data_IF_911510113867
#
_entry.id   IF_911510113867
#
_cell.length_a   1.000
_cell.length_b   1.000
_cell.length_c   1.000
_cell.angle_alpha   90.00
_cell.angle_beta   90.00
_cell.angle_gamma   90.00
#
_symmetry.space_group_name_H-M   'P 1'
#
loop_
_entity.id
_entity.type
_entity.pdbx_description
1 polymer ?
#
# COMPACT_ATOMS: atom_id res chain seq x y z
N UNK A 1 53.23 12.08 7.36
CA UNK A 1 52.45 10.53 7.11
C UNK A 1 51.26 11.33 7.52
N UNK A 2 50.57 11.78 6.54
CA UNK A 2 49.17 12.37 6.85
C UNK A 2 48.33 11.25 6.26
N UNK A 3 47.38 10.72 7.38
CA UNK A 3 46.61 9.99 7.80
C UNK A 3 45.16 10.72 6.79
N UNK A 4 44.52 10.23 5.71
CA UNK A 4 43.87 10.58 4.99
C UNK A 4 42.44 10.00 5.92
N UNK A 5 41.82 10.54 6.57
CA UNK A 5 40.13 9.55 7.18
C UNK A 5 39.47 10.28 5.85
N UNK A 6 39.99 9.14 5.21
CA UNK A 6 38.04 8.75 4.56
C UNK A 6 37.04 8.91 5.41
N UNK A 7 36.21 10.24 5.17
CA UNK A 7 34.93 10.26 5.10
C UNK A 7 34.02 9.28 5.19
N UNK A 8 34.05 8.12 5.94
CA UNK A 8 32.88 7.11 5.70
C UNK A 8 31.05 8.10 5.38
N UNK A 9 31.25 8.16 4.24
CA UNK A 9 29.59 8.56 3.66
C UNK A 9 28.66 7.91 4.10
N UNK A 10 27.89 8.50 4.97
CA UNK A 10 26.33 8.07 5.89
C UNK A 10 25.94 7.38 4.58
N UNK A 11 25.35 6.12 4.98
CA UNK A 11 24.05 5.49 3.69
C UNK A 11 23.23 6.64 3.97
N UNK A 12 22.26 6.39 2.85
CA UNK A 12 20.90 7.16 2.57
C UNK A 12 20.23 6.42 3.89
N UNK A 13 20.02 5.07 4.26
CA UNK A 13 18.48 5.19 5.28
C UNK A 13 19.32 5.19 6.29
N UNK A 14 20.72 5.02 6.73
CA UNK A 14 21.38 5.72 7.79
C UNK A 14 21.24 6.95 8.08
N UNK A 15 21.28 7.82 6.80
CA UNK A 15 20.70 9.09 7.13
C UNK A 15 19.27 9.72 7.34
N UNK A 16 18.54 8.75 7.10
CA UNK A 16 17.19 8.77 7.74
C UNK A 16 16.85 8.10 8.83
N UNK A 17 17.85 7.84 9.55
CA UNK A 17 17.74 7.22 10.75
C UNK A 17 17.07 5.86 11.15
N UNK A 18 17.24 5.04 9.76
CA UNK A 18 16.70 3.62 9.60
C UNK A 18 18.00 2.54 9.33
N UNK A 19 18.03 1.60 10.45
CA UNK A 19 19.03 0.82 10.26
C UNK A 19 19.44 -0.25 9.06
N UNK A 20 20.43 -0.88 9.00
CA UNK A 20 20.63 -1.78 7.82
C UNK A 20 20.25 -3.21 8.12
N UNK A 21 19.10 -3.30 9.02
CA UNK A 21 18.55 -4.46 9.35
C UNK A 21 17.00 -3.86 9.07
N UNK A 22 16.60 -2.55 8.88
CA UNK A 22 15.53 -2.23 8.56
C UNK A 22 15.33 -1.72 7.17
N UNK A 23 16.39 -1.43 6.83
CA UNK A 23 16.63 -1.80 5.28
C UNK A 23 16.38 -2.95 4.42
N UNK A 24 16.93 -3.98 5.06
CA UNK A 24 17.08 -5.23 4.30
C UNK A 24 15.63 -5.92 4.09
N UNK A 25 14.75 -5.25 5.35
CA UNK A 25 13.39 -5.95 5.80
C UNK A 25 12.56 -4.71 5.12
N UNK A 26 12.98 -4.04 4.92
CA UNK A 26 11.90 -3.07 3.58
C UNK A 26 11.99 -3.97 2.28
N UNK A 27 13.80 -4.30 1.88
CA UNK A 27 13.68 -5.08 0.75
C UNK A 27 12.72 -6.78 0.45
N UNK A 28 13.02 -7.39 1.96
CA UNK A 28 12.60 -8.28 1.90
C UNK A 28 10.94 -8.78 1.74
N UNK A 29 10.27 -7.37 2.19
CA UNK A 29 9.07 -6.88 2.17
C UNK A 29 8.55 -7.14 0.56
N UNK A 30 9.17 -5.96 0.28
CA UNK A 30 8.98 -5.71 -1.48
C UNK A 30 8.51 -6.73 -1.85
N UNK A 31 9.75 -7.99 -1.96
CA UNK A 31 10.06 -9.19 -2.46
C UNK A 31 9.35 -10.29 -2.12
N UNK A 32 8.77 -10.34 -0.33
CA UNK A 32 7.52 -11.63 -0.08
C UNK A 32 6.22 -10.50 -0.96
N UNK A 33 6.06 -9.30 -0.93
CA UNK A 33 4.77 -8.78 -2.01
C UNK A 33 4.63 -9.45 -3.73
N UNK A 34 5.93 -8.95 -4.24
CA UNK A 34 5.81 -9.52 -5.56
C UNK A 34 6.26 -11.28 -5.71
N UNK A 35 6.08 -11.56 -4.96
CA UNK A 35 6.39 -13.14 -5.12
C UNK A 35 5.22 -14.09 -4.77
N UNK A 36 4.26 -12.85 -3.90
CA UNK A 36 2.98 -13.52 -3.53
C UNK A 36 2.22 -13.04 -4.66
N UNK A 37 2.15 -11.89 -5.58
CA UNK A 37 1.63 -11.35 -6.80
C UNK A 37 1.64 -12.45 -7.98
N UNK A 38 2.77 -12.67 -7.63
CA UNK A 38 3.41 -14.07 -8.96
C UNK A 38 2.31 -15.11 -8.94
N UNK A 39 2.56 -15.86 -7.31
CA UNK A 39 1.76 -16.74 -7.06
C UNK A 39 0.17 -17.04 -7.35
N UNK A 40 -0.35 -15.62 -6.79
CA UNK A 40 -1.85 -15.40 -7.22
C UNK A 40 -1.97 -15.71 -8.95
N UNK A 41 -0.99 -14.80 -9.55
CA UNK A 41 -0.90 -15.15 -10.90
C UNK A 41 -1.18 -16.19 -11.54
N UNK A 42 -0.46 -17.51 -10.82
CA UNK A 42 0.00 -18.69 -11.06
C UNK A 42 -1.65 -19.67 -10.93
N UNK A 43 -1.85 -19.16 -9.75
CA UNK A 43 -3.32 -19.83 -9.34
C UNK A 43 -4.42 -19.68 -9.73
N UNK A 44 -4.51 -18.31 -10.93
CA UNK A 44 -5.10 -18.07 -11.49
C UNK A 44 -5.69 -18.50 -13.01
N UNK A 45 -4.35 -18.56 -13.51
CA UNK A 45 -4.03 -19.68 -14.61
C UNK A 45 -4.43 -20.84 -14.30
N UNK A 46 -4.40 -21.48 -13.23
CA UNK A 46 -4.76 -22.95 -12.71
C UNK A 46 -6.28 -23.10 -12.53
N UNK A 47 -6.61 -22.04 -12.70
CA UNK A 47 -8.14 -21.89 -11.90
C UNK A 47 -8.63 -22.04 -10.62
N UNK A 48 -7.25 -21.73 -9.65
CA UNK A 48 -7.75 -22.24 -8.25
C UNK A 48 -7.98 -20.70 -7.60
N UNK A 49 -8.07 -19.90 -8.06
CA UNK A 49 -8.56 -18.44 -7.48
C UNK A 49 -9.31 -17.93 -9.13
N UNK A 50 -10.16 -17.27 -8.43
CA UNK A 50 -11.24 -16.45 -9.45
C UNK A 50 -10.91 -14.93 -10.32
N UNK A 51 -10.15 -14.25 -9.42
CA UNK A 51 -9.70 -12.89 -9.62
C UNK A 51 -8.52 -12.34 -8.56
N UNK A 52 -7.73 -11.36 -9.57
CA UNK A 52 -6.93 -11.07 -8.85
C UNK A 52 -6.41 -9.83 -9.43
N UNK A 53 -5.93 -8.80 -8.47
CA UNK A 53 -5.66 -7.26 -9.14
C UNK A 53 -4.01 -6.90 -8.24
N UNK A 54 -3.55 -7.63 -9.07
CA UNK A 54 -2.03 -7.12 -8.70
C UNK A 54 -1.63 -5.74 -8.50
N UNK A 55 -0.47 -5.76 -7.27
CA UNK A 55 0.36 -4.64 -6.99
C UNK A 55 1.52 -4.38 -7.42
N UNK A 56 1.80 -4.90 -8.79
CA UNK A 56 3.49 -5.36 -9.68
C UNK A 56 3.62 -4.12 -9.68
N UNK A 57 5.19 -3.70 -9.15
CA UNK A 57 5.76 -2.08 -9.60
C UNK A 57 5.12 -1.09 -9.10
N UNK A 58 4.40 -1.43 -7.82
CA UNK A 58 4.01 -0.49 -6.89
C UNK A 58 4.40 -0.50 -5.37
N UNK A 59 5.61 -1.83 -4.94
CA UNK A 59 5.90 -2.29 -3.70
C UNK A 59 6.80 -1.18 -3.07
N UNK A 60 7.38 -0.76 -3.67
CA UNK A 60 8.85 0.43 -3.38
C UNK A 60 7.93 1.53 -2.34
N UNK A 61 6.85 2.59 -3.28
CA UNK A 61 6.10 3.23 -2.42
C UNK A 61 5.20 2.43 -1.39
N UNK A 62 4.53 1.89 -1.52
CA UNK A 62 3.95 1.40 -0.39
C UNK A 62 4.78 0.75 0.68
N UNK A 63 5.97 -0.07 0.56
CA UNK A 63 7.05 -0.34 2.05
C UNK A 63 7.59 0.86 2.47
N UNK A 64 7.89 1.87 1.44
CA UNK A 64 9.01 3.01 2.14
C UNK A 64 7.31 3.90 3.11
N UNK A 65 5.88 3.88 2.17
CA UNK A 65 5.20 4.09 3.19
C UNK A 65 5.05 3.29 4.68
N UNK A 66 4.71 2.70 4.64
CA UNK A 66 4.51 1.81 5.74
C UNK A 66 5.40 1.71 6.88
N UNK A 67 7.03 2.26 6.63
CA UNK A 67 7.93 2.09 7.35
C UNK A 67 8.08 4.03 7.77
N UNK A 68 7.54 4.69 7.63
CA UNK A 68 6.84 5.94 8.13
C UNK A 68 6.12 6.01 9.22
N UNK A 69 5.11 5.40 9.09
CA UNK A 69 4.16 5.52 10.00
C UNK A 69 3.70 4.97 11.45
N UNK A 70 3.19 5.07 12.20
CA UNK A 70 3.27 4.46 13.49
C UNK A 70 2.50 3.47 13.40
N UNK A 71 2.85 2.25 13.53
CA UNK A 71 2.17 0.69 13.85
C UNK A 71 1.56 0.44 14.62
N UNK A 72 1.42 1.16 15.75
CA UNK A 72 0.91 1.46 17.35
C UNK A 72 -0.54 2.08 17.46
N UNK A 73 -0.36 3.42 16.72
CA UNK A 73 -1.51 4.43 16.60
C UNK A 73 -1.99 4.53 15.35
N UNK A 74 -1.47 4.51 14.27
CA UNK A 74 -2.10 5.05 13.36
C UNK A 74 -3.39 3.74 12.56
N UNK A 75 -4.46 5.08 11.87
CA UNK A 75 -5.55 3.90 11.02
C UNK A 75 -4.91 4.36 9.80
N UNK A 76 -5.28 2.68 8.78
CA UNK A 76 -5.27 2.44 7.46
C UNK A 76 -6.20 2.33 6.52
N UNK A 77 -6.51 2.92 5.63
CA UNK A 77 -7.10 3.01 4.87
C UNK A 77 -6.65 2.80 3.21
N UNK A 78 -6.10 1.49 3.09
CA UNK A 78 -5.51 1.21 1.29
C UNK A 78 -6.29 0.79 0.83
N UNK A 79 -6.27 0.97 -0.72
CA UNK A 79 -6.96 0.11 -1.62
C UNK A 79 -6.19 -1.34 -2.09
N UNK A 80 -7.17 -1.84 -2.92
CA UNK A 80 -6.66 -3.12 -3.10
C UNK A 80 -6.16 -3.81 -3.75
N UNK A 81 -4.46 -2.69 -4.46
CA UNK A 81 -3.49 -3.06 -4.57
C UNK A 81 -2.13 -3.16 -3.54
N UNK A 82 -2.53 -2.54 -2.16
CA UNK A 82 -1.62 -2.55 -1.32
C UNK A 82 -0.98 -3.61 -0.54
N UNK A 83 -0.61 -4.89 -1.10
CA UNK A 83 -0.31 -5.84 -0.54
C UNK A 83 0.52 -5.85 -0.27
N UNK A 84 1.90 -5.04 -0.44
CA UNK A 84 3.18 -4.65 0.12
C UNK A 84 2.52 -3.65 1.73
N UNK A 85 2.01 -3.00 1.75
CA UNK A 85 1.54 -2.01 2.67
C UNK A 85 1.03 -2.89 3.58
N UNK A 86 0.23 -3.98 3.38
CA UNK A 86 -0.94 -4.63 4.10
C UNK A 86 0.28 -5.78 4.99
N UNK A 87 1.07 -6.55 4.06
CA UNK A 87 2.52 -7.09 4.82
C UNK A 87 3.39 -6.13 5.83
N UNK A 88 3.53 -5.13 5.42
CA UNK A 88 4.80 -3.75 6.34
C UNK A 88 4.14 -3.46 7.24
N UNK A 89 2.65 -3.59 7.52
CA UNK A 89 1.84 -3.57 8.93
C UNK A 89 1.68 -4.14 9.70
N UNK A 90 1.95 -5.59 9.32
CA UNK A 90 1.80 -7.18 9.90
C UNK A 90 0.47 -7.85 9.25
N UNK A 91 -0.11 -8.03 8.49
CA UNK A 91 -0.82 -9.07 7.67
C UNK A 91 -0.25 -10.11 6.91
N UNK A 92 -0.34 -11.33 7.48
CA UNK A 92 0.39 -12.47 7.17
C UNK A 92 0.19 -12.57 5.70
N UNK A 93 0.67 -13.94 5.31
CA UNK A 93 1.03 -14.62 3.69
C UNK A 93 -0.53 -15.77 4.11
N UNK A 94 -0.59 -16.14 5.37
CA UNK A 94 -1.89 -17.27 5.63
C UNK A 94 -3.58 -16.19 5.29
N UNK A 95 -3.25 -15.15 6.28
CA UNK A 95 -4.25 -14.44 6.16
C UNK A 95 -4.79 -14.12 4.74
N UNK A 96 -3.67 -13.41 3.78
CA UNK A 96 -3.84 -12.70 2.41
C UNK A 96 -4.20 -14.08 1.14
N UNK A 97 -3.95 -15.29 1.96
CA UNK A 97 -4.39 -16.02 0.79
C UNK A 97 -5.88 -17.25 1.28
N UNK A 98 -6.27 -16.66 2.46
CA UNK A 98 -7.43 -17.44 3.36
C UNK A 98 -8.26 -15.67 2.32
N UNK A 99 -7.81 -14.71 1.95
CA UNK A 99 -8.57 -14.13 1.48
C UNK A 99 -8.59 -13.78 -0.14
N UNK A 100 -7.79 -14.47 -0.64
CA UNK A 100 -7.64 -14.92 -1.97
C UNK A 100 -8.39 -16.11 -2.57
N UNK A 101 -8.34 -16.99 -2.08
CA UNK A 101 -9.09 -18.43 -2.25
C UNK A 101 -10.98 -18.36 -1.24
N UNK A 102 -11.10 -16.74 -0.64
CA UNK A 102 -12.27 -16.71 0.08
C UNK A 102 -12.91 -17.70 1.28
N UNK A 103 -11.99 -17.49 1.92
CA UNK A 103 -12.55 -18.95 3.09
C UNK A 103 -12.52 -18.10 4.33
N UNK A 104 -13.35 -18.76 4.66
CA UNK A 104 -14.56 -18.42 5.92
C UNK A 104 -13.40 -17.54 7.38
N UNK A 105 -12.12 -18.40 7.45
CA UNK A 105 -11.38 -17.40 8.64
C UNK A 105 -10.39 -16.42 7.74
N UNK A 106 -11.02 -15.83 6.45
CA UNK A 106 -10.08 -14.68 5.68
C UNK A 106 -10.66 -13.56 6.89
N UNK A 107 -9.68 -12.94 7.62
CA UNK A 107 -10.03 -12.09 8.37
C UNK A 107 -10.87 -10.59 8.41
N UNK A 108 -10.13 -10.48 6.52
CA UNK A 108 -11.27 -9.34 6.06
C UNK A 108 -12.52 -9.27 6.07
N UNK A 109 -13.48 -10.00 5.54
CA UNK A 109 -14.70 -10.63 5.21
C UNK A 109 -15.20 -11.44 5.81
N UNK A 110 -14.03 -13.01 5.98
CA UNK A 110 -14.73 -14.27 6.38
C UNK A 110 -15.06 -14.56 4.49
N UNK A 111 -14.75 -14.43 3.18
CA UNK A 111 -14.61 -14.43 2.20
C UNK A 111 -15.71 -13.44 1.49
N UNK A 112 -16.67 -12.85 1.92
CA UNK A 112 -17.34 -12.59 1.54
C UNK A 112 -17.21 -10.75 0.50
N UNK A 113 -16.36 -10.55 0.69
CA UNK A 113 -15.96 -9.36 -0.39
C UNK A 113 -14.64 -9.79 -1.81
N UNK A 114 -14.30 -9.43 -2.87
CA UNK A 114 -13.69 -10.02 -3.63
C UNK A 114 -12.29 -9.71 -2.61
N UNK A 115 -11.28 -9.80 -3.05
CA UNK A 115 -9.90 -10.05 -2.85
C UNK A 115 -9.13 -8.26 -2.41
N UNK A 116 -8.52 -8.10 -1.91
CA UNK A 116 -8.14 -6.80 -2.12
C UNK A 116 -9.01 -5.50 -1.05
N UNK A 117 -9.50 -6.22 -0.64
CA UNK A 117 -10.89 -5.23 0.38
C UNK A 117 -10.29 -5.49 1.74
N UNK A 118 -9.01 -4.95 2.41
CA UNK A 118 -8.13 -5.15 3.71
C UNK A 118 -9.26 -4.73 4.69
N UNK A 119 -9.35 -5.18 5.64
CA UNK A 119 -9.81 -5.01 6.96
C UNK A 119 -9.27 -5.97 8.13
N UNK A 120 -8.84 -4.66 8.92
CA UNK A 120 -7.99 -5.59 10.04
C UNK A 120 -8.19 -4.57 11.55
N UNK A 121 -8.80 -5.06 12.32
CA UNK A 121 -9.13 -4.54 13.64
C UNK A 121 -7.73 -4.08 14.48
N UNK A 122 -7.06 -5.80 14.68
CA UNK A 122 -5.92 -6.20 15.00
C UNK A 122 -4.40 -4.92 14.14
N UNK A 123 -4.76 -5.03 13.07
CA UNK A 123 -3.85 -3.98 12.33
C UNK A 123 -4.12 -2.79 12.25
N UNK A 124 -5.30 -2.26 12.91
CA UNK A 124 -6.38 -0.71 12.64
C UNK A 124 -6.36 -0.55 11.03
N UNK A 125 -6.36 -1.42 10.01
CA UNK A 125 -6.65 -1.22 8.45
C UNK A 125 -8.10 -1.48 8.95
N UNK A 126 -8.89 -0.18 8.18
CA UNK A 126 -10.33 0.10 8.09
C UNK A 126 -10.58 -0.61 6.78
N UNK A 127 -12.01 -1.06 7.23
CA UNK A 127 -12.36 -1.81 5.44
C UNK A 127 -12.61 -1.07 4.38
N UNK A 128 -12.24 -1.52 3.40
CA UNK A 128 -12.25 -0.45 2.06
C UNK A 128 -13.39 -0.77 1.65
N UNK A 129 -14.07 0.06 0.34
CA UNK A 129 -14.89 0.16 -0.09
C UNK A 129 -14.80 -0.31 -1.75
N UNK A 130 -15.21 -1.10 -2.47
CA UNK A 130 -15.21 -1.69 -3.80
C UNK A 130 -15.71 -0.34 -4.90
N UNK A 131 -16.47 0.58 -4.49
CA UNK A 131 -16.52 2.16 -5.24
C UNK A 131 -15.47 2.46 -4.78
N UNK A 132 -14.75 3.49 -6.24
CA UNK A 132 -13.60 3.90 -5.62
C UNK A 132 -13.55 4.52 -4.72
N UNK A 133 -12.54 5.49 -4.15
CA UNK A 133 -12.53 6.46 -3.64
C UNK A 133 -12.71 6.92 -1.88
N UNK A 134 -14.02 6.09 -2.08
CA UNK A 134 -15.00 6.15 -0.50
C UNK A 134 -14.14 5.92 0.54
N UNK A 135 -13.12 5.35 0.46
CA UNK A 135 -12.16 5.46 1.95
C UNK A 135 -11.60 6.86 2.15
N UNK A 136 -11.59 8.11 1.14
CA UNK A 136 -11.36 8.98 1.20
C UNK A 136 -11.58 10.25 2.66
N UNK A 137 -13.03 9.85 2.22
CA UNK A 137 -13.70 10.42 3.11
C UNK A 137 -13.83 9.79 4.67
N UNK A 138 -13.38 8.76 4.71
CA UNK A 138 -13.54 7.23 5.41
C UNK A 138 -12.71 8.10 6.66
N UNK A 139 -11.20 7.96 5.85
CA UNK A 139 -9.95 8.56 6.17
C UNK A 139 -10.09 9.75 7.17
N UNK A 140 -10.92 10.94 6.56
CA UNK A 140 -11.02 12.42 6.74
C UNK A 140 -11.87 12.15 8.00
N UNK A 141 -12.88 11.19 8.35
CA UNK A 141 -14.12 11.04 9.62
C UNK A 141 -13.20 10.57 10.43
N UNK A 142 -11.67 9.39 10.35
CA UNK A 142 -10.79 8.99 11.23
C UNK A 142 -10.18 10.13 11.79
N UNK A 143 -9.41 11.07 11.33
CA UNK A 143 -9.25 12.26 11.24
C UNK A 143 -9.78 13.06 12.07
N UNK A 144 -10.59 13.51 11.75
CA UNK A 144 -11.70 14.36 12.47
C UNK A 144 -11.71 13.55 13.62
N UNK A 145 -11.80 12.36 14.14
CA UNK A 145 -12.30 11.90 15.22
C UNK A 145 -10.79 12.05 16.13
N UNK A 146 -9.76 11.59 15.56
CA UNK A 146 -8.60 11.62 16.24
C UNK A 146 -8.58 13.44 16.77
N UNK A 147 -8.77 14.13 16.32
CA UNK A 147 -8.89 15.34 16.80
C UNK A 147 -9.66 16.07 17.43
N UNK A 148 -11.08 15.78 17.52
CA UNK A 148 -12.18 15.93 18.41
C UNK A 148 -11.75 15.42 19.48
N UNK A 149 -11.35 13.67 19.72
CA UNK A 149 -10.71 12.98 20.75
C UNK A 149 -9.32 13.21 21.41
N UNK A 150 -8.83 14.32 20.87
CA UNK A 150 -7.29 14.75 21.22
C UNK A 150 -6.35 13.09 21.77
N UNK A 151 -6.32 12.67 20.19
CA UNK A 151 -5.78 11.41 19.82
C UNK A 151 -4.44 11.70 19.08
N UNK A 152 -3.27 10.92 19.41
CA UNK A 152 -1.99 11.20 18.56
C UNK A 152 -2.17 10.48 17.31
N UNK A 153 -3.25 9.87 17.23
CA UNK A 153 -2.66 9.47 15.38
C UNK A 153 -3.33 9.96 14.31
N UNK A 154 -2.46 9.38 13.15
CA UNK A 154 -2.44 10.16 11.70
C UNK A 154 -3.73 8.85 11.18
N UNK A 155 -4.24 9.53 10.34
CA UNK A 155 -5.04 8.54 9.48
C UNK A 155 -4.22 8.79 7.69
N UNK A 156 -3.72 7.56 7.40
CA UNK A 156 -3.52 7.49 6.38
C UNK A 156 -4.26 6.68 5.23
N UNK A 157 -4.34 7.41 4.04
CA UNK A 157 -5.76 6.35 2.89
C UNK A 157 -4.45 6.54 1.43
N UNK A 158 -4.76 5.78 0.85
CA UNK A 158 -3.68 5.43 -0.56
C UNK A 158 -5.01 5.07 -1.63
N UNK A 159 -5.09 5.54 -2.88
CA UNK A 159 -5.50 5.42 -3.40
C UNK A 159 -4.98 6.17 -5.11
N UNK A 160 -5.49 5.26 -6.37
CA UNK A 160 -4.95 5.07 -7.49
C UNK A 160 -4.92 6.48 -8.25
N UNK A 161 -4.39 7.14 -9.25
CA UNK A 161 -4.35 8.06 -10.03
C UNK A 161 -5.96 8.45 -10.42
N UNK A 162 -6.46 7.45 -11.54
CA UNK A 162 -7.81 7.52 -12.01
C UNK A 162 -9.11 8.41 -10.32
N UNK A 163 -8.66 7.58 -9.28
CA UNK A 163 -9.64 7.43 -8.03
C UNK A 163 -9.57 9.51 -7.57
N UNK A 164 -8.19 10.13 -8.33
CA UNK A 164 -8.20 11.66 -8.01
C UNK A 164 -9.18 12.47 -8.68
N UNK A 165 -9.84 11.14 -9.66
CA UNK A 165 -10.60 12.22 -10.12
C UNK A 165 -12.41 12.05 -9.86
N UNK A 166 -12.38 11.48 -8.65
CA UNK A 166 -13.64 11.38 -8.30
C UNK A 166 -14.16 12.23 -7.30
N UNK A 167 -15.27 12.90 -6.89
CA UNK A 167 -16.15 13.46 -5.80
C UNK A 167 -15.53 13.66 -4.42
N UNK A 168 -15.70 12.12 -4.09
CA UNK A 168 -15.20 11.52 -2.44
C UNK A 168 -13.73 12.32 -2.32
N UNK A 169 -12.72 12.72 -3.43
CA UNK A 169 -11.44 12.88 -3.09
C UNK A 169 -11.18 14.16 -2.82
N UNK A 170 -12.23 15.22 -3.74
CA UNK A 170 -12.25 16.53 -3.97
C UNK A 170 -12.94 17.34 -2.32
N UNK A 171 -14.09 16.50 -2.29
CA UNK A 171 -14.39 16.69 -0.96
C UNK A 171 -14.15 16.80 0.29
N UNK A 172 -13.43 15.43 0.60
CA UNK A 172 -12.44 14.99 1.24
C UNK A 172 -11.08 15.67 1.41
N UNK A 173 -10.21 15.99 0.90
CA UNK A 173 -9.44 16.55 0.57
C UNK A 173 -9.95 18.06 1.21
N UNK A 174 -10.54 18.67 0.50
CA UNK A 174 -11.18 19.77 0.97
C UNK A 174 -11.56 20.32 2.29
N UNK A 175 -12.23 19.09 2.82
CA UNK A 175 -12.63 19.42 4.20
C UNK A 175 -11.48 19.03 4.99
N UNK A 176 -10.93 18.29 5.04
CA UNK A 176 -9.26 17.94 5.81
C UNK A 176 -8.79 18.99 5.51
N UNK A 177 -8.70 19.81 5.00
CA UNK A 177 -7.65 21.30 4.82
C UNK A 177 -8.62 22.27 5.50
N UNK A 178 -9.04 22.70 5.41
CA UNK A 178 -10.39 23.63 6.15
C UNK A 178 -10.13 23.49 7.38
N UNK A 179 -10.21 22.05 8.21
CA UNK A 179 -9.93 21.67 9.78
C UNK A 179 -8.79 21.45 9.81
N UNK A 180 -7.58 21.34 9.30
CA UNK A 180 -6.38 20.54 9.37
C UNK A 180 -6.09 19.14 9.80
N UNK A 181 -6.81 18.43 9.70
CA UNK A 181 -6.93 16.93 10.16
C UNK A 181 -5.85 16.80 10.00
N UNK A 182 -5.17 15.49 11.17
CA UNK A 182 -4.27 14.95 10.61
C UNK A 182 -4.66 13.34 9.62
N UNK A 183 -4.03 13.48 8.68
CA UNK A 183 -4.47 12.58 7.32
C UNK A 183 -3.40 12.93 6.20
N UNK A 184 -3.09 11.80 5.62
CA UNK A 184 -1.83 11.91 4.81
C UNK A 184 -2.84 10.89 3.41
N UNK A 185 -2.73 11.66 2.42
CA UNK A 185 -3.50 11.02 1.35
C UNK A 185 -2.13 10.43 0.84
N UNK A 186 -1.90 9.56 0.31
CA UNK A 186 -1.12 8.94 -1.00
C UNK A 186 -1.77 8.13 -2.39
N UNK A 187 -1.16 9.52 -3.24
CA UNK A 187 -1.82 8.70 -4.58
C UNK A 187 -0.92 8.00 -4.89
N UNK A 188 -0.96 6.04 -5.51
CA UNK A 188 -0.24 5.91 -6.30
C UNK A 188 -0.65 6.01 -7.70
N UNK A 189 -0.03 6.76 -8.38
CA UNK A 189 0.04 7.25 -9.58
C UNK A 189 1.05 6.46 -10.39
N UNK A 190 0.09 4.97 -10.84
CA UNK A 190 0.58 4.07 -11.70
C UNK A 190 0.69 4.30 -13.79
N UNK A 191 0.45 5.50 -13.57
CA UNK A 191 -0.14 5.91 -15.06
C UNK A 191 -1.53 5.59 -15.79
N UNK A 192 -2.04 4.64 -15.24
CA UNK A 192 -3.52 4.06 -15.85
C UNK A 192 -4.38 4.01 -14.90
N UNK A 193 -5.79 4.71 -14.99
CA UNK A 193 -6.92 3.99 -14.72
C UNK A 193 -7.64 2.79 -15.49
N UNK A 194 -7.36 1.83 -15.10
CA UNK A 194 -8.09 0.60 -16.03
C UNK A 194 -6.96 0.84 -17.50
N UNK A 195 -7.45 0.85 -18.72
CA UNK A 195 -7.43 1.20 -19.58
C UNK A 195 -7.21 2.56 -20.12
N UNK A 196 -7.34 3.77 -19.29
CA UNK A 196 -7.17 5.17 -19.34
C UNK A 196 -5.54 5.66 -19.32
N UNK A 197 -5.27 6.25 -20.35
CA UNK A 197 -3.39 6.43 -19.63
C UNK A 197 -3.62 8.27 -18.90
N UNK A 198 -2.92 8.39 -18.08
CA UNK A 198 -2.17 9.69 -17.29
C UNK A 198 -3.36 10.64 -18.08
N UNK A 199 -2.13 10.79 -19.22
CA UNK A 199 -2.24 12.41 -19.89
C UNK A 199 -3.94 12.09 -20.44
N UNK A 200 -4.68 11.31 -20.57
CA UNK A 200 -5.90 11.81 -20.93
C UNK A 200 -7.31 11.80 -19.23
N UNK A 201 -6.40 11.58 -18.09
CA UNK A 201 -7.57 11.80 -16.60
C UNK A 201 -7.17 12.95 -16.50
N UNK A 202 -5.71 13.83 -16.05
CA UNK A 202 -5.75 14.61 -15.08
C UNK A 202 -4.56 15.91 -16.34
N UNK A 203 -4.93 16.53 -15.90
CA UNK A 203 -4.44 18.04 -16.48
C UNK A 203 -3.11 18.37 -15.55
N UNK A 204 -1.87 18.36 -15.78
CA UNK A 204 -1.10 18.47 -14.66
C UNK A 204 -0.64 17.21 -13.86
N UNK A 205 -0.28 17.58 -12.64
CA UNK A 205 0.40 16.80 -11.63
C UNK A 205 -0.68 16.63 -10.00
N UNK A 206 -1.07 15.71 -9.85
CA UNK A 206 -2.27 15.27 -9.07
C UNK A 206 -1.72 15.52 -7.60
N UNK A 207 -0.35 16.13 -7.37
CA UNK A 207 0.36 16.73 -6.60
C UNK A 207 0.00 18.02 -6.52
N UNK A 208 -0.18 18.94 -7.50
CA UNK A 208 -0.70 20.27 -7.50
C UNK A 208 -2.21 20.65 -6.68
N UNK A 209 -3.22 19.71 -6.88
CA UNK A 209 -4.39 19.49 -6.59
C UNK A 209 -4.44 20.13 -5.03
N UNK A 210 -3.70 19.62 -4.27
CA UNK A 210 -3.22 20.13 -3.05
C UNK A 210 -3.28 21.29 -2.12
N UNK A 211 -3.07 22.27 -3.64
CA UNK A 211 -2.89 23.84 -3.44
C UNK A 211 -4.00 24.33 -3.33
N UNK A 212 -4.49 23.86 -4.23
CA UNK A 212 -6.45 24.60 -4.44
C UNK A 212 -7.01 23.79 -3.24
N UNK A 213 -6.54 23.24 -2.33
CA UNK A 213 -7.11 22.92 -0.62
C UNK A 213 -6.29 23.28 0.51
N UNK A 214 -5.43 24.01 0.49
CA UNK A 214 -4.55 24.81 1.36
C UNK A 214 -3.70 24.10 2.23
N UNK A 215 -3.06 22.79 1.42
CA UNK A 215 -2.04 22.02 2.13
C UNK A 215 -1.14 21.25 0.95
N UNK A 216 -0.09 21.08 1.50
CA UNK A 216 1.04 20.61 1.03
C UNK A 216 0.77 19.73 -0.39
N UNK A 217 1.29 19.54 -1.55
CA UNK A 217 1.29 18.35 -2.51
C UNK A 217 2.69 17.93 -3.02
N UNK A 218 3.39 16.80 -2.91
CA UNK A 218 4.51 16.39 -3.03
C UNK A 218 4.24 15.34 -3.97
N UNK A 219 5.09 15.72 -5.17
CA UNK A 219 5.25 14.31 -6.26
C UNK A 219 6.55 13.99 -6.13
N UNK A 220 6.69 12.48 -5.67
CA UNK A 220 8.32 11.77 -5.34
C UNK A 220 8.41 10.65 -6.36
N UNK A 221 9.21 10.42 -6.67
CA UNK A 221 9.42 8.41 -7.15
C UNK A 221 9.08 7.82 -6.21
N UNK A 222 7.93 7.31 -7.01
CA UNK A 222 7.44 5.54 -6.15
C UNK A 222 8.25 4.78 -6.04
N UNK A 223 9.40 4.54 -6.98
CA UNK A 223 10.20 3.54 -7.39
C UNK A 223 11.40 3.47 -6.18
N UNK A 224 11.62 4.42 -5.40
CA UNK A 224 12.33 4.47 -4.49
C UNK A 224 11.85 5.04 -3.11
N UNK A 225 11.86 3.36 -1.92
CA UNK A 225 11.78 3.47 -0.95
C UNK A 225 12.19 4.36 0.29
N UNK A 226 13.22 4.53 0.26
CA UNK A 226 14.50 5.83 0.86
C UNK A 226 13.57 7.01 0.68
N UNK A 227 13.19 7.58 -0.40
CA UNK A 227 12.97 8.40 -1.00
C UNK A 227 11.14 9.04 -0.65
N UNK A 228 10.32 7.59 -0.65
CA UNK A 228 8.96 7.93 0.20
C UNK A 228 9.23 7.53 1.42
N UNK A 229 9.52 7.16 2.42
CA UNK A 229 9.81 7.19 3.58
C UNK A 229 10.19 8.42 3.89
N UNK A 230 11.17 8.92 3.96
CA UNK A 230 11.41 10.44 3.70
C UNK A 230 10.00 11.40 3.85
N UNK A 231 9.68 10.99 2.78
CA UNK A 231 8.75 12.43 2.34
C UNK A 231 7.14 12.08 3.11
N UNK A 232 7.18 10.49 3.41
CA UNK A 232 6.11 10.29 4.51
C UNK A 232 6.57 10.37 5.63
N UNK A 233 7.38 10.49 6.15
CA UNK A 233 8.15 11.13 7.69
C UNK A 233 7.90 11.93 8.07
N UNK A 234 8.02 12.91 6.82
CA UNK A 234 7.46 15.01 7.20
C UNK A 234 6.33 14.74 6.90
N UNK A 235 5.42 14.31 5.89
CA UNK A 235 4.08 14.29 6.03
C UNK A 235 3.24 13.77 7.24
N UNK A 236 3.82 13.03 8.03
CA UNK A 236 3.00 11.94 9.55
C UNK A 236 3.21 13.06 10.81
N UNK A 237 4.85 13.73 10.42
CA UNK A 237 5.00 14.82 11.74
C UNK A 237 4.39 16.03 11.38
N UNK A 238 3.95 16.74 10.27
CA UNK A 238 3.39 17.63 9.91
C UNK A 238 2.02 17.63 10.28
N UNK A 239 1.09 16.29 9.74
CA UNK A 239 0.03 15.58 10.74
C UNK A 239 -0.33 15.30 11.65
N UNK A 240 0.54 15.13 12.68
CA UNK A 240 0.96 14.90 14.12
C UNK A 240 0.49 15.98 14.85
N UNK A 241 1.54 17.15 14.24
CA UNK A 241 1.51 18.16 14.88
C UNK A 241 0.52 19.45 14.45
N UNK A 242 -0.46 18.85 14.27
CA UNK A 242 -1.73 19.57 13.74
C UNK A 242 -1.54 20.86 12.39
N UNK A 243 -0.56 20.29 11.98
CA UNK A 243 -0.44 21.51 10.84
C UNK A 243 -1.15 21.23 9.67
N UNK A 244 -1.89 20.18 9.47
CA UNK A 244 -3.20 19.46 8.32
C UNK A 244 -2.42 18.88 8.13
N UNK A 245 -3.18 18.47 6.23
CA UNK A 245 -3.13 17.23 5.94
C UNK A 245 -1.70 17.79 4.56
N UNK A 246 -1.58 16.49 4.35
CA UNK A 246 -0.13 16.19 2.60
C UNK A 246 -0.78 15.47 1.58
N UNK A 247 -0.71 15.84 0.75
CA UNK A 247 -1.01 14.99 -0.47
C UNK A 247 0.45 14.39 -0.86
N UNK A 248 0.95 13.25 -1.10
CA UNK A 248 1.90 12.64 -1.46
C UNK A 248 1.35 12.01 -3.06
N UNK A 249 2.28 12.49 -4.26
CA UNK A 249 1.74 11.68 -5.53
C UNK A 249 3.07 10.87 -5.43
N UNK A 250 2.96 9.47 -5.47
CA UNK A 250 4.23 8.78 -5.73
C UNK A 250 3.92 8.42 -6.98
N UNK A 251 5.11 8.53 -7.98
CA UNK A 251 5.02 8.41 -9.08
C UNK A 251 5.64 7.18 -9.81
N UNK A 252 4.81 6.24 -9.92
CA UNK A 252 5.19 4.51 -10.50
C UNK A 252 4.86 4.37 -12.10
N UNK A 253 4.98 2.89 -11.95
CA UNK A 253 4.36 2.47 -13.65
C UNK A 253 3.38 1.20 -13.07
N UNK A 254 2.31 0.83 -13.42
CA UNK A 254 1.51 -0.37 -13.55
C UNK A 254 2.39 -1.69 -14.27
N UNK A 255 3.28 -2.28 -13.64
CA UNK A 255 4.20 -3.46 -14.85
C UNK A 255 3.20 -4.28 -15.17
N UNK A 256 1.83 -4.80 -14.48
CA UNK A 256 0.88 -5.94 -14.96
C UNK A 256 -0.58 -5.27 -15.51
N UNK A 257 -1.05 -6.25 -16.00
CA UNK A 257 -2.57 -5.68 -16.62
C UNK A 257 -3.61 -4.74 -15.28
N UNK A 258 -4.32 -4.77 -15.50
CA UNK A 258 -5.39 -3.81 -14.59
C UNK A 258 -5.85 -4.76 -13.04
N UNK A 259 -6.24 -6.27 -14.04
CA UNK A 259 -6.46 -6.99 -13.28
C UNK A 259 -6.65 -8.62 -14.18
N UNK A 260 -6.58 -9.99 -13.63
CA UNK A 260 -6.60 -11.02 -14.07
C UNK A 260 -7.13 -11.80 -15.80
N UNK A 261 -8.23 -10.70 -15.40
CA UNK A 261 -9.42 -10.36 -16.70
C UNK A 261 -9.36 -9.30 -17.47
N UNK A 262 -8.28 -8.70 -17.60
CA UNK A 262 -7.86 -7.39 -17.98
C UNK A 262 -7.18 -8.18 -19.57
N UNK A 263 -7.50 -7.69 -20.63
CA UNK A 263 -6.19 -7.17 -22.06
C UNK A 263 -5.14 -6.54 -22.05
N UNK A 264 -4.43 -6.07 -21.39
CA UNK A 264 -3.72 -4.60 -21.28
C UNK A 264 -2.73 -4.21 -22.61
N UNK A 265 -2.72 -5.41 -23.49
CA UNK A 265 -2.39 -5.21 -25.00
C UNK A 265 -3.17 -4.51 -25.71
N UNK A 266 -4.75 -4.27 -25.58
CA UNK A 266 -5.27 -3.78 -26.40
C UNK A 266 -5.32 -2.35 -26.06
N UNK A 267 -4.68 -1.85 -25.28
CA UNK A 267 -4.47 -0.11 -24.82
C UNK A 267 -3.07 0.53 -24.77
N UNK A 268 -2.30 0.02 -24.24
CA UNK A 268 -0.96 -0.25 -24.08
C UNK A 268 0.00 -1.14 -25.01
N UNK A 269 1.66 -0.70 -25.11
CA UNK A 269 2.34 -1.65 -25.71
C UNK A 269 3.15 -2.83 -24.95
N UNK A 270 3.90 -3.18 -25.35
CA UNK A 270 4.28 -4.17 -24.33
C UNK A 270 5.87 -3.23 -24.50
N UNK A 271 6.50 -2.53 -25.26
CA UNK A 271 7.49 -1.49 -25.44
C UNK A 271 7.17 -0.35 -24.25
N UNK A 272 6.18 -0.58 -24.20
CA UNK A 272 6.30 0.74 -23.11
C UNK A 272 6.04 -0.04 -21.67
N UNK A 273 5.76 -0.93 -21.43
CA UNK A 273 5.87 -2.04 -20.20
C UNK A 273 7.13 -1.94 -20.18
N UNK A 274 8.24 -2.69 -21.34
CA UNK A 274 9.56 -3.38 -21.08
C UNK A 274 9.98 -1.87 -20.61
N UNK A 275 9.93 -0.62 -21.46
CA UNK A 275 10.61 0.65 -20.91
C UNK A 275 10.43 1.29 -19.37
N UNK A 276 9.65 0.25 -19.01
CA UNK A 276 9.33 1.04 -17.47
C UNK A 276 9.94 -0.14 -16.36
N UNK A 277 10.39 -1.34 -17.15
CA UNK A 277 10.69 -2.30 -15.94
C UNK A 277 12.14 -2.03 -15.12
N UNK A 278 13.28 -1.49 -16.26
CA UNK A 278 14.27 -0.54 -15.63
C UNK A 278 14.21 0.54 -14.80
N UNK A 279 12.82 1.10 -14.32
CA UNK A 279 13.16 1.65 -13.35
C UNK A 279 12.11 1.15 -11.84
N UNK A 280 11.54 -0.54 -11.83
CA UNK A 280 11.32 -1.34 -11.38
C UNK A 280 12.38 -1.18 -9.74
N UNK A 281 11.27 -0.51 -8.39
CA UNK A 281 12.02 -0.59 -7.14
C UNK A 281 12.97 -1.73 -6.67
N UNK A 282 12.65 -2.67 -7.11
CA UNK A 282 13.05 -3.71 -6.08
C UNK A 282 14.51 -4.10 -7.25
N UNK A 283 14.91 -3.96 -8.20
CA UNK A 283 16.34 -4.08 -8.29
C UNK A 283 16.87 -3.27 -8.22
N UNK A 284 16.79 -1.95 -8.17
CA UNK A 284 17.20 -1.18 -8.35
C UNK A 284 17.67 -1.09 -6.67
N UNK A 285 16.52 -1.30 -5.50
CA UNK A 285 16.96 -1.51 -4.40
C UNK A 285 17.70 -2.51 -3.91
N UNK A 286 17.99 -3.48 -4.48
CA UNK A 286 18.57 -4.60 -4.41
C UNK A 286 20.14 -3.92 -4.48
N UNK A 287 20.69 -3.26 -5.54
CA UNK A 287 21.94 -2.63 -5.83
C UNK A 287 22.44 -1.68 -5.20
N UNK A 288 21.63 -1.02 -4.60
CA UNK A 288 21.67 -0.05 -3.56
C UNK A 288 21.97 -0.92 -2.40
N UNK A 289 21.41 -1.67 -1.78
CA UNK A 289 21.84 -2.47 -0.65
C UNK A 289 23.46 -3.00 -0.62
N UNK A 290 23.78 -4.10 -2.09
CA UNK A 290 25.24 -4.45 -2.40
C UNK A 290 25.91 -3.18 -2.56
N UNK A 291 25.86 -2.21 -2.91
CA UNK A 291 26.86 -0.75 -3.04
C UNK A 291 27.22 -0.34 -1.76
N UNK A 292 26.16 -0.80 -0.47
CA UNK A 292 26.22 0.07 0.93
C UNK A 292 27.05 -1.67 1.68
N UNK A 293 26.83 -2.46 0.78
CA UNK A 293 28.23 -3.79 1.74
C UNK A 293 26.73 -4.19 2.83
N UNK A 294 26.02 -4.56 2.56
CA UNK A 294 24.81 -5.10 3.44
C UNK A 294 24.15 -6.38 2.58
N UNK A 295 24.34 -6.15 1.49
CA UNK A 295 23.69 -7.34 1.10
C UNK A 295 25.05 -7.96 -0.22
N UNK A 296 24.01 -9.63 -0.44
CA UNK A 296 24.84 -10.50 -1.34
C UNK A 296 24.15 -11.20 -2.35
N UNK A 297 24.59 -11.80 -2.90
CA UNK A 297 23.62 -13.28 -3.68
C UNK A 297 23.32 -14.51 -2.73
N UNK A 298 24.22 -14.66 -1.48
CA UNK A 298 23.90 -16.13 -0.53
C UNK A 298 22.68 -15.53 0.18
N UNK A 299 22.53 -14.05 0.51
CA UNK A 299 21.55 -13.83 1.41
C UNK A 299 20.58 -13.76 0.78
N UNK A 300 20.83 -13.08 -1.08
CA UNK A 300 19.44 -13.03 -2.08
C UNK A 300 18.75 -14.30 -1.82
N UNK A 301 19.59 -15.49 -2.14
CA UNK A 301 19.39 -16.69 -2.15
C UNK A 301 18.74 -17.73 -1.29
N UNK A 302 18.79 -17.05 -0.01
CA UNK A 302 17.85 -17.60 1.09
C UNK A 302 17.26 -16.83 1.42
N UNK A 303 17.15 -15.72 1.03
CA UNK A 303 15.78 -15.00 1.30
C UNK A 303 14.55 -15.22 0.60
N UNK A 304 14.89 -15.60 -0.79
CA UNK A 304 13.85 -15.94 -1.50
C UNK A 304 13.63 -17.50 -1.73
N UNK A 305 14.40 -18.68 -0.81
CA UNK A 305 13.92 -19.37 -0.76
C UNK A 305 12.68 -19.30 0.69
N UNK A 306 13.09 -18.65 1.36
CA UNK A 306 12.15 -18.04 2.85
C UNK A 306 11.54 -18.27 2.42
N UNK A 307 11.06 -17.28 1.46
CA UNK A 307 9.87 -16.69 0.68
C UNK A 307 8.95 -17.66 -0.03
N UNK A 308 10.02 -18.51 -0.12
CA UNK A 308 9.32 -19.58 -1.38
C UNK A 308 8.78 -20.29 -0.73
N UNK A 309 9.13 -20.83 0.82
CA UNK A 309 8.43 -21.99 1.72
C UNK A 309 7.63 -20.96 2.57
N UNK A 310 7.59 -19.77 2.69
CA UNK A 310 6.06 -19.91 3.40
C UNK A 310 4.88 -19.50 2.49
N UNK A 311 5.31 -19.27 1.48
CA UNK A 311 4.35 -18.71 0.21
C UNK A 311 3.68 -20.39 0.08
N UNK A 312 4.33 -21.07 0.01
CA UNK A 312 3.89 -23.13 -0.44
C UNK A 312 2.99 -23.09 0.96
N UNK A 313 3.75 -22.85 2.11
CA UNK A 313 2.75 -23.42 3.62
C UNK A 313 1.27 -22.51 3.08
N UNK A 314 1.39 -21.19 3.07
CA UNK A 314 0.43 -20.33 3.06
C UNK A 314 -0.99 -20.71 2.10
N UNK A 315 0.09 -20.63 0.57
CA UNK A 315 -0.77 -21.70 -0.21
C UNK A 315 -1.68 -22.43 -0.15
N UNK A 316 -0.91 -23.69 0.45
CA UNK A 316 -1.39 -24.65 1.09
C UNK A 316 -2.51 -25.07 2.43
N UNK A 317 -1.86 -23.81 2.73
CA UNK A 317 -3.07 -23.45 4.12
C UNK A 317 -4.60 -23.11 3.75
N UNK A 318 -4.12 -21.73 2.68
CA UNK A 318 -5.62 -21.01 2.23
C UNK A 318 -6.31 -21.97 1.36
N UNK A 319 -5.75 -22.89 0.41
CA UNK A 319 -6.30 -23.90 -0.30
C UNK A 319 -7.46 -24.91 0.38
N UNK A 320 -6.62 -25.89 1.57
CA UNK A 320 -7.26 -26.51 2.71
C UNK A 320 -8.44 -26.03 3.49
N UNK A 321 -8.28 -24.38 3.86
CA UNK A 321 -9.48 -24.09 4.71
C UNK A 321 -10.59 -23.97 4.31
N UNK A 322 -11.78 -24.18 5.18
CA UNK A 322 -13.06 -24.61 4.47
C UNK A 322 -13.97 -22.99 3.80
N UNK A 323 -14.63 -23.47 3.09
CA UNK A 323 -15.88 -22.28 2.46
C UNK A 323 -16.18 -21.44 3.28
N UNK A 324 -16.61 -20.10 3.30
CA UNK A 324 -18.14 -19.70 4.71
C UNK A 324 -19.63 -20.49 3.79
N UNK A 325 -20.41 -20.75 5.07
CA UNK A 325 -21.42 -21.25 4.78
C UNK A 325 -22.16 -20.15 3.82
N UNK A 326 -23.55 -20.21 3.23
CA UNK A 326 -24.17 -19.47 2.02
C UNK A 326 -25.06 -18.33 3.13
N UNK A 327 -25.01 -18.75 4.51
CA UNK A 327 -25.89 -18.24 5.43
C UNK A 327 -24.72 -17.28 5.84
N UNK A 328 -23.88 -17.39 5.94
CA UNK A 328 -22.92 -16.13 6.59
C UNK A 328 -23.03 -15.05 5.58
N UNK A 329 -23.41 -14.67 4.65
CA UNK A 329 -23.72 -13.59 3.67
C UNK A 329 -24.04 -12.79 4.45
N UNK A 330 -25.50 -13.02 5.05
CA UNK A 330 -26.47 -12.24 5.96
C UNK A 330 -25.80 -11.54 7.53
N UNK A 331 -24.54 -12.07 7.71
CA UNK A 331 -23.58 -11.90 9.25
C UNK A 331 -23.49 -9.90 8.92
N UNK A 332 -23.25 -9.65 10.00
CA UNK A 332 -22.04 -8.31 9.99
C UNK A 332 -22.92 -7.26 8.94
N UNK A 333 -23.86 -7.37 8.51
CA UNK A 333 -24.23 -6.87 7.22
C UNK A 333 -24.74 -5.18 7.87
N UNK A 334 -25.38 -5.49 9.04
CA UNK A 334 -26.19 -4.22 10.56
C UNK A 334 -25.52 -4.61 11.64
N UNK A 335 -25.29 -3.51 12.48
CA UNK A 335 -24.84 -3.52 14.06
C UNK A 335 -25.69 -4.76 14.46
N UNK A 336 -25.38 -5.48 15.31
CA UNK A 336 -26.34 -6.40 16.31
C UNK A 336 -26.60 -5.72 17.32
N UNK A 337 -28.34 -5.62 17.25
CA UNK A 337 -29.16 -4.93 18.52
C UNK A 337 -28.63 -5.71 19.70
N UNK A 338 -27.92 -6.52 20.16
CA UNK A 338 -27.08 -7.55 21.40
C UNK A 338 -26.28 -6.30 21.98
N UNK A 339 -25.53 -5.02 21.26
CA UNK A 339 -24.36 -5.01 21.87
C UNK A 339 -24.87 -3.18 22.08
N UNK A 340 -26.00 -2.51 22.17
CA UNK A 340 -26.56 -1.61 22.05
C UNK A 340 -26.88 -0.86 23.49
N UNK A 341 -26.67 -1.44 24.36
CA UNK A 341 -26.85 -0.95 25.85
C UNK A 341 -25.36 -0.56 26.49
N UNK A 342 -24.43 0.54 25.91
CA UNK A 342 -23.44 1.15 26.57
C UNK A 342 -22.73 2.34 25.59
N UNK A 343 -23.60 3.02 25.53
CA UNK A 343 -23.34 4.61 24.97
C UNK A 343 -24.33 5.59 24.57
N UNK A 344 -24.88 6.29 25.07
CA UNK A 344 -25.77 7.37 25.04
C UNK A 344 -24.57 8.70 25.61
#
# INVERSE_FOLDING_TARGET
MTQSESAVTQSRHAALGLTDEQAIEMYKLMNTARKYDERCLLLQRAGKIKFHVSGIGQEAAQVGAAFALDRDQDYYLPYYRDYAFVLSVGMTLRELMLCIFSKADDPNSGGRQMPGHFGSKRLRIVTGSSPVTTQVPHAVGFALAAKMKKKDFVSFVTFGDGSSNQGDFHEGANFAGVHKLPVIFMCENNHYAISVPLHKQVSGKIADRALGYGFPGIAVDGNDPLEIYRVMKEARLRAASGEGPTLVEAVMYRLSPHSTSDEDMAYRTKEEVDAHRDKDGIPKFKQYLIDCGIWNEEKEAAMLQEIKTALDDATAFGDKAPFPEPEDILKHVYADDSQGEGGR
#
